data_IF_586538759699
#
_entry.id   IF_586538759699
#
_cell.length_a   1.000
_cell.length_b   1.000
_cell.length_c   1.000
_cell.angle_alpha   90.00
_cell.angle_beta   90.00
_cell.angle_gamma   90.00
#
_symmetry.space_group_name_H-M   'P 1'
#
loop_
_entity.id
_entity.type
_entity.pdbx_description
1 polymer ?
#
# COMPACT_ATOMS: atom_id res chain seq x y z
N UNK A 1 36.66 -33.46 -1.29
CA UNK A 1 36.24 -32.27 -2.61
C UNK A 1 37.22 -31.34 -2.53
N UNK A 2 38.29 -31.13 -2.93
CA UNK A 2 39.06 -30.18 -2.83
C UNK A 2 38.22 -28.59 -2.78
N UNK A 3 39.23 -27.73 -1.98
CA UNK A 3 38.25 -26.36 -2.04
C UNK A 3 38.09 -25.55 -3.18
N UNK A 4 39.11 -25.83 -4.54
CA UNK A 4 39.24 -25.23 -5.89
C UNK A 4 37.70 -25.78 -6.60
N UNK A 5 37.96 -27.21 -6.37
CA UNK A 5 36.40 -27.67 -6.73
C UNK A 5 34.93 -27.20 -6.52
N UNK A 6 34.81 -27.16 -5.37
CA UNK A 6 33.72 -26.23 -4.98
C UNK A 6 33.76 -24.70 -5.73
N UNK A 7 34.83 -23.88 -5.74
CA UNK A 7 34.75 -22.88 -6.01
C UNK A 7 34.21 -23.04 -7.88
N UNK A 8 35.33 -23.76 -8.50
CA UNK A 8 34.59 -24.16 -10.08
C UNK A 8 32.80 -24.80 -9.98
N UNK A 9 32.69 -25.35 -9.59
CA UNK A 9 31.01 -25.91 -9.48
C UNK A 9 29.83 -24.67 -9.35
N UNK A 10 30.61 -23.29 -8.49
CA UNK A 10 30.00 -22.26 -8.08
C UNK A 10 30.31 -21.76 -9.09
N UNK A 11 30.88 -21.55 -10.29
CA UNK A 11 30.94 -20.43 -11.04
C UNK A 11 30.39 -20.93 -12.32
N UNK A 12 30.17 -22.41 -12.69
CA UNK A 12 29.49 -22.79 -13.47
C UNK A 12 28.08 -22.74 -13.12
N UNK A 13 27.53 -22.65 -12.06
CA UNK A 13 25.81 -22.73 -11.59
C UNK A 13 25.26 -21.50 -11.96
N UNK A 14 26.43 -20.66 -11.58
CA UNK A 14 26.03 -18.78 -11.78
C UNK A 14 25.78 -18.51 -13.48
N UNK A 15 26.84 -19.55 -14.17
CA UNK A 15 26.31 -18.87 -15.74
C UNK A 15 25.46 -19.56 -16.64
N UNK A 16 24.96 -20.89 -15.86
CA UNK A 16 23.99 -21.76 -16.64
C UNK A 16 22.44 -20.77 -17.07
N UNK A 17 22.36 -20.32 -15.78
CA UNK A 17 20.55 -19.92 -15.37
C UNK A 17 20.76 -18.61 -16.55
N UNK A 18 20.95 -18.68 -17.48
CA UNK A 18 20.34 -17.53 -19.04
C UNK A 18 19.77 -18.21 -20.02
N UNK A 19 18.62 -17.80 -20.08
CA UNK A 19 17.77 -17.64 -21.22
C UNK A 19 16.70 -19.38 -21.18
N UNK A 20 15.74 -19.33 -21.02
CA UNK A 20 14.39 -19.68 -21.62
C UNK A 20 13.90 -18.33 -22.13
N UNK A 21 14.33 -17.76 -23.74
CA UNK A 21 13.39 -17.03 -24.45
C UNK A 21 12.50 -17.59 -24.80
N UNK A 22 10.99 -17.01 -24.79
CA UNK A 22 9.76 -16.60 -25.49
C UNK A 22 9.50 -15.49 -25.61
N UNK A 23 9.83 -14.85 -26.85
CA UNK A 23 9.31 -14.19 -27.63
C UNK A 23 8.41 -13.27 -27.70
N UNK A 24 8.62 -12.18 -27.08
CA UNK A 24 7.68 -10.78 -27.10
C UNK A 24 8.79 -9.66 -26.56
N UNK A 25 8.97 -8.96 -27.73
CA UNK A 25 9.31 -7.63 -27.73
C UNK A 25 8.66 -6.34 -26.33
N UNK A 26 9.09 -5.92 -25.47
CA UNK A 26 8.64 -5.05 -24.45
C UNK A 26 7.22 -5.42 -23.67
N UNK A 27 7.78 -5.96 -22.60
CA UNK A 27 7.32 -5.70 -21.10
C UNK A 27 6.44 -4.33 -21.10
N UNK A 28 6.69 -3.16 -22.08
CA UNK A 28 6.26 -1.81 -21.88
C UNK A 28 4.74 -1.67 -22.52
N UNK A 29 4.05 -3.40 -22.40
CA UNK A 29 2.39 -3.07 -22.66
C UNK A 29 2.06 -3.58 -21.08
N UNK A 30 2.62 -4.03 -20.13
CA UNK A 30 2.10 -4.38 -18.81
C UNK A 30 2.05 -2.88 -17.94
N UNK A 31 1.18 -2.50 -17.33
CA UNK A 31 1.44 -1.38 -16.26
C UNK A 31 1.86 -2.14 -14.82
N UNK A 32 1.90 -3.56 -14.91
CA UNK A 32 2.46 -4.22 -13.64
C UNK A 32 4.12 -4.69 -13.91
N UNK A 33 4.12 -5.16 -14.77
CA UNK A 33 5.38 -6.00 -15.13
C UNK A 33 6.71 -5.62 -15.91
N UNK A 34 7.11 -4.74 -15.85
CA UNK A 34 8.69 -4.55 -16.18
C UNK A 34 9.11 -3.70 -14.84
N UNK A 35 10.29 -4.52 -14.68
CA UNK A 35 11.61 -3.90 -13.55
C UNK A 35 10.60 -3.49 -12.29
N UNK A 36 9.82 -4.54 -11.30
CA UNK A 36 10.02 -3.80 -10.07
C UNK A 36 8.94 -2.83 -9.37
N UNK A 37 8.69 -1.69 -11.12
CA UNK A 37 8.52 -0.58 -10.51
C UNK A 37 9.47 0.43 -9.51
N UNK A 38 10.49 -0.39 -9.79
CA UNK A 38 11.83 0.69 -8.68
C UNK A 38 12.85 1.11 -9.82
N UNK A 39 12.95 1.98 -9.90
CA UNK A 39 14.07 2.40 -11.05
C UNK A 39 15.42 2.51 -9.68
N UNK A 40 16.76 1.61 -10.29
CA UNK A 40 17.93 1.89 -9.50
C UNK A 40 18.13 3.19 -9.24
N UNK A 41 18.19 3.84 -7.89
CA UNK A 41 18.35 5.14 -7.24
C UNK A 41 19.79 5.35 -7.15
N UNK A 42 20.06 7.12 -8.20
CA UNK A 42 21.51 7.44 -8.13
C UNK A 42 21.67 8.24 -7.01
N UNK A 43 23.16 8.11 -7.04
CA UNK A 43 23.71 8.82 -5.89
C UNK A 43 23.19 10.50 -5.53
N UNK A 44 22.60 11.44 -6.36
CA UNK A 44 22.54 12.51 -6.34
C UNK A 44 21.18 12.71 -5.69
N UNK A 45 20.40 11.41 -6.18
CA UNK A 45 19.01 11.16 -5.86
C UNK A 45 18.92 10.83 -4.77
N UNK A 46 19.95 9.93 -3.79
CA UNK A 46 20.00 9.43 -2.77
C UNK A 46 20.18 10.71 -1.86
N UNK A 47 21.13 11.75 -2.02
CA UNK A 47 21.66 12.86 -1.52
C UNK A 47 20.98 13.80 -1.06
N UNK A 48 20.06 14.07 -2.43
CA UNK A 48 18.54 14.77 -1.98
C UNK A 48 17.42 14.67 -1.47
N UNK A 49 17.82 12.94 -0.90
CA UNK A 49 16.65 12.36 -0.11
C UNK A 49 16.90 12.18 1.52
N UNK A 50 18.15 12.08 1.28
CA UNK A 50 18.67 12.41 2.42
C UNK A 50 18.63 13.85 3.41
N UNK A 51 19.39 14.92 2.61
CA UNK A 51 19.21 16.23 2.60
C UNK A 51 17.57 16.67 3.14
N UNK A 52 16.66 16.27 2.08
CA UNK A 52 15.64 16.24 2.47
C UNK A 52 14.82 15.43 3.71
N UNK A 53 15.26 14.57 4.28
CA UNK A 53 14.73 13.65 5.59
C UNK A 53 15.55 14.84 6.86
N UNK A 54 17.20 15.40 6.19
CA UNK A 54 17.58 16.29 7.24
C UNK A 54 16.69 17.67 7.74
N UNK A 55 16.73 18.34 6.47
CA UNK A 55 15.64 19.69 6.47
C UNK A 55 14.59 19.45 7.61
N UNK A 56 13.76 18.25 6.98
CA UNK A 56 12.64 17.83 7.82
C UNK A 56 12.72 17.90 9.18
N UNK A 57 14.09 17.20 9.47
CA UNK A 57 14.12 17.09 11.20
C UNK A 57 14.38 18.31 11.68
N UNK A 58 15.38 19.50 10.87
CA UNK A 58 15.69 20.72 11.41
C UNK A 58 14.34 21.87 11.42
N UNK A 59 13.63 21.21 10.69
CA UNK A 59 12.55 22.32 10.43
C UNK A 59 12.05 23.25 11.48
N UNK A 60 11.73 24.43 11.80
CA UNK A 60 12.06 25.64 12.74
C UNK A 60 10.61 25.15 13.42
N UNK A 61 10.08 25.40 14.78
CA UNK A 61 8.78 25.01 15.37
C UNK A 61 7.78 26.07 15.00
N UNK A 62 6.99 25.42 14.39
CA UNK A 62 5.85 26.52 13.84
C UNK A 62 4.97 27.08 15.02
N UNK A 63 4.51 28.15 15.61
CA UNK A 63 3.10 28.26 16.60
C UNK A 63 2.17 27.73 15.66
N UNK A 64 1.15 26.81 16.23
CA UNK A 64 0.24 26.15 15.87
C UNK A 64 -1.20 26.39 16.38
N UNK A 65 -1.28 28.00 16.84
CA UNK A 65 -2.28 28.95 17.25
C UNK A 65 -2.33 29.64 16.35
N UNK A 66 -1.26 30.38 15.84
CA UNK A 66 -0.99 31.30 14.65
C UNK A 66 -1.28 31.06 13.19
N UNK A 67 -2.44 31.39 12.32
CA UNK A 67 -3.00 31.30 11.40
C UNK A 67 -1.83 31.60 10.37
N UNK A 68 -0.74 32.48 10.50
CA UNK A 68 -0.20 32.95 9.84
C UNK A 68 1.43 32.14 9.59
N UNK A 69 1.66 32.32 10.62
CA UNK A 69 2.85 31.19 11.12
C UNK A 69 2.37 29.74 10.15
N UNK A 70 1.72 29.48 10.42
CA UNK A 70 1.07 27.71 10.00
C UNK A 70 1.05 28.05 8.38
N UNK A 71 0.56 29.28 7.60
CA UNK A 71 0.26 29.64 6.37
C UNK A 71 1.88 29.54 5.98
N UNK A 72 2.41 30.48 6.30
CA UNK A 72 3.85 30.50 6.18
C UNK A 72 4.72 29.15 5.67
N UNK A 73 4.72 28.33 6.96
CA UNK A 73 5.19 27.06 7.05
C UNK A 73 4.96 26.00 6.17
N UNK A 74 3.21 26.28 5.51
CA UNK A 74 2.58 25.44 4.74
C UNK A 74 3.23 25.72 3.15
N UNK A 75 2.97 27.12 2.96
CA UNK A 75 3.89 27.80 1.81
C UNK A 75 5.72 27.36 1.61
N UNK A 76 5.91 27.74 2.75
CA UNK A 76 7.58 27.36 2.70
C UNK A 76 7.66 25.48 2.64
N UNK A 77 7.10 24.82 3.33
CA UNK A 77 6.70 23.36 2.50
C UNK A 77 7.08 22.60 0.95
N UNK A 78 6.34 23.92 0.59
CA UNK A 78 5.70 23.69 -0.84
C UNK A 78 7.10 24.32 -1.91
N UNK A 79 7.44 25.60 -1.36
CA UNK A 79 7.92 26.17 -2.02
C UNK A 79 9.86 25.47 -1.89
N UNK A 80 9.90 24.37 -0.76
CA UNK A 80 11.29 23.75 -1.00
C UNK A 80 11.27 23.26 -1.53
N UNK A 81 9.89 22.23 -1.78
CA UNK A 81 9.72 20.71 -2.76
C UNK A 81 9.69 21.95 -4.21
N UNK A 82 9.07 22.14 -4.80
CA UNK A 82 9.43 22.91 -5.76
C UNK A 82 10.97 23.47 -6.19
N UNK A 83 11.70 24.15 -5.65
CA UNK A 83 12.87 24.74 -5.73
C UNK A 83 13.94 23.40 -5.99
N UNK A 84 13.64 22.27 -5.70
CA UNK A 84 14.67 21.25 -5.57
C UNK A 84 13.77 20.32 -6.34
N UNK A 85 13.06 20.32 -7.10
CA UNK A 85 12.18 19.10 -8.21
C UNK A 85 11.85 17.92 -7.05
N UNK A 86 11.43 18.50 -5.89
CA UNK A 86 10.96 17.13 -4.82
C UNK A 86 9.08 16.86 -5.00
N UNK A 87 8.46 15.67 -5.09
CA UNK A 87 7.36 15.66 -4.74
C UNK A 87 6.96 15.66 -3.56
N UNK A 88 6.32 16.70 -3.57
CA UNK A 88 5.12 17.07 -2.00
C UNK A 88 4.74 15.90 -1.66
N UNK A 89 4.34 15.77 0.04
CA UNK A 89 3.77 14.55 0.61
C UNK A 89 3.53 14.95 2.01
N UNK A 90 2.10 13.94 2.43
CA UNK A 90 1.54 14.63 4.19
C UNK A 90 2.18 14.70 5.00
N UNK A 91 3.42 13.13 4.75
CA UNK A 91 4.07 13.18 5.92
C UNK A 91 5.63 14.48 6.22
N UNK A 92 5.75 14.95 4.92
CA UNK A 92 6.83 15.99 4.82
C UNK A 92 5.75 17.66 5.27
N UNK A 93 5.08 17.44 4.86
CA UNK A 93 3.96 18.57 5.32
C UNK A 93 3.50 18.63 6.78
N UNK A 94 3.71 17.36 7.73
CA UNK A 94 2.88 17.26 9.09
C UNK A 94 4.56 17.51 9.76
N UNK A 95 5.93 17.05 9.09
CA UNK A 95 6.75 16.98 9.75
C UNK A 95 7.67 18.67 9.55
N UNK A 96 7.16 19.49 8.43
CA UNK A 96 6.96 20.87 8.62
C UNK A 96 6.59 21.63 9.27
N UNK A 97 5.49 21.14 9.83
CA UNK A 97 4.49 21.78 10.95
C UNK A 97 4.42 21.37 12.27
N UNK A 98 5.93 20.71 12.38
CA UNK A 98 6.30 19.34 13.79
C UNK A 98 5.43 18.77 14.29
N UNK A 99 4.42 18.02 13.54
CA UNK A 99 3.19 16.97 13.78
C UNK A 99 3.68 15.70 13.30
N UNK A 100 3.38 14.61 14.27
CA UNK A 100 3.24 13.11 14.06
C UNK A 100 2.07 13.22 12.81
N UNK A 101 1.79 11.80 12.32
CA UNK A 101 0.65 11.43 11.77
C UNK A 101 -0.12 11.56 12.44
N UNK A 102 -0.15 10.69 13.72
CA UNK A 102 -1.28 10.29 14.74
C UNK A 102 -1.87 11.35 15.32
N UNK A 103 -0.64 13.09 15.59
CA UNK A 103 -1.67 14.16 16.02
C UNK A 103 -2.36 14.69 14.86
N UNK A 104 -1.94 14.74 13.49
CA UNK A 104 -2.73 15.37 12.68
C UNK A 104 -4.19 14.38 12.52
N UNK A 105 -4.08 13.36 12.88
CA UNK A 105 -5.42 12.37 12.96
C UNK A 105 -6.28 12.46 14.04
N UNK A 106 -5.87 13.16 15.47
CA UNK A 106 -6.48 13.18 16.39
C UNK A 106 -7.13 14.71 16.38
N UNK A 107 -6.00 15.90 15.50
CA UNK A 107 -6.50 17.09 15.40
C UNK A 107 -7.88 17.33 14.70
N UNK A 108 -7.72 15.99 13.55
CA UNK A 108 -8.94 16.29 12.46
C UNK A 108 -10.67 15.39 13.37
N UNK A 109 -10.09 14.73 14.10
CA UNK A 109 -11.00 13.88 14.78
C UNK A 109 -11.63 14.82 15.97
N UNK A 110 -11.15 16.04 16.22
CA UNK A 110 -11.52 16.99 17.69
C UNK A 110 -10.92 16.30 18.87
N UNK A 111 -10.47 15.28 19.09
CA UNK A 111 -9.56 14.79 20.18
C UNK A 111 -8.65 15.13 21.07
N UNK A 112 -7.65 16.27 20.12
CA UNK A 112 -6.90 17.25 20.80
C UNK A 112 -6.87 18.66 20.04
N UNK A 113 -6.21 19.23 20.75
CA UNK A 113 -6.39 21.08 20.43
C UNK A 113 -4.89 21.90 20.29
N UNK A 114 -4.53 21.09 19.59
CA UNK A 114 -2.89 21.80 19.28
C UNK A 114 -3.15 22.70 18.12
N UNK A 115 -4.13 22.45 17.60
CA UNK A 115 -3.96 23.94 16.42
C UNK A 115 -5.28 24.19 16.86
N UNK A 116 -5.55 26.10 16.11
CA UNK A 116 -6.64 26.57 16.64
C UNK A 116 -7.41 26.71 15.17
N UNK A 117 -8.73 26.76 15.52
CA UNK A 117 -9.50 26.68 14.27
C UNK A 117 -9.61 27.03 12.72
N UNK A 118 -8.79 28.16 12.95
CA UNK A 118 -8.11 28.38 11.67
C UNK A 118 -6.95 27.64 10.90
N UNK A 119 -6.28 27.61 11.67
CA UNK A 119 -4.80 26.36 11.62
C UNK A 119 -5.23 25.29 11.07
N UNK A 120 -6.51 24.54 10.93
CA UNK A 120 -6.86 23.28 11.24
C UNK A 120 -7.04 22.94 10.20
N UNK A 121 -7.76 24.55 9.48
CA UNK A 121 -8.34 24.42 8.52
C UNK A 121 -7.24 24.83 7.14
N UNK A 122 -6.69 25.80 7.60
CA UNK A 122 -5.43 25.34 6.75
C UNK A 122 -4.25 23.81 6.43
N UNK A 123 -4.52 23.45 7.29
CA UNK A 123 -3.95 21.79 7.13
C UNK A 123 -4.96 21.19 6.30
N UNK A 124 -6.44 21.63 6.75
CA UNK A 124 -7.24 20.97 5.94
C UNK A 124 -6.95 21.29 4.24
N UNK A 125 -7.13 22.11 4.39
CA UNK A 125 -6.80 22.76 2.57
C UNK A 125 -5.67 22.12 2.37
N UNK A 126 -4.48 22.28 2.88
CA UNK A 126 -3.10 21.83 2.24
C UNK A 126 -3.09 20.30 1.78
N UNK A 127 -3.65 19.49 2.68
CA UNK A 127 -4.18 17.84 3.11
C UNK A 127 -5.21 18.07 1.75
N UNK A 128 -6.34 18.75 0.89
CA UNK A 128 -6.69 18.88 -0.40
C UNK A 128 -5.95 19.18 -1.25
N UNK A 129 -4.50 20.06 -1.22
CA UNK A 129 -3.79 20.24 -2.31
C UNK A 129 -2.78 19.15 -2.62
N UNK A 130 -2.54 18.29 -1.99
CA UNK A 130 -1.30 17.36 -2.01
C UNK A 130 -2.72 15.64 -2.52
N UNK A 131 -3.67 16.25 -2.16
CA UNK A 131 -4.81 14.97 -2.98
C UNK A 131 -4.86 15.72 -4.29
N UNK A 132 -4.90 16.56 -5.04
CA UNK A 132 -5.39 16.76 -6.06
C UNK A 132 -4.21 16.85 -6.74
N UNK A 133 -2.99 16.89 -6.38
CA UNK A 133 -1.39 17.04 -7.10
C UNK A 133 -1.25 15.36 -6.99
N UNK A 134 -0.99 14.81 -6.27
CA UNK A 134 -1.40 13.27 -6.47
C UNK A 134 -2.35 12.25 -7.58
N UNK A 135 -4.07 13.03 -7.57
CA UNK A 135 -4.68 12.92 -8.70
C UNK A 135 -3.64 13.13 -9.90
N UNK A 136 -3.20 14.10 -10.44
CA UNK A 136 -2.91 15.07 -11.11
C UNK A 136 -1.10 13.76 -11.43
N UNK A 137 -0.78 13.34 -10.75
CA UNK A 137 0.26 12.38 -11.36
C UNK A 137 -0.13 11.49 -11.66
N UNK A 138 -1.15 10.87 -10.60
CA UNK A 138 -1.87 9.29 -11.45
C UNK A 138 -2.90 9.59 -12.71
N UNK A 139 -3.41 10.46 -13.09
CA UNK A 139 -4.19 10.73 -14.53
C UNK A 139 -3.04 11.21 -15.42
N UNK A 140 -1.74 11.77 -15.10
CA UNK A 140 -0.77 11.53 -15.93
C UNK A 140 0.57 10.41 -16.61
N UNK A 141 -0.29 9.04 -15.56
CA UNK A 141 0.76 8.19 -15.85
C UNK A 141 2.28 8.51 -15.03
N UNK A 142 2.67 9.01 -14.19
CA UNK A 142 3.58 9.36 -13.37
C UNK A 142 3.37 9.17 -12.19
N UNK A 143 2.26 8.08 -11.33
CA UNK A 143 2.33 7.65 -10.14
C UNK A 143 2.01 6.54 -10.60
N UNK A 144 2.48 5.75 -10.12
CA UNK A 144 2.43 3.79 -10.23
C UNK A 144 0.59 3.84 -9.58
N UNK A 145 0.41 2.95 -10.25
CA UNK A 145 -1.45 2.95 -9.86
C UNK A 145 -1.36 2.06 -8.45
N UNK A 146 -1.06 1.43 -7.95
CA UNK A 146 -1.09 0.55 -7.12
C UNK A 146 -0.54 2.09 -5.44
N UNK A 147 0.48 2.40 -5.67
CA UNK A 147 0.90 3.65 -5.07
C UNK A 147 -0.23 4.54 -4.89
N UNK A 148 -0.91 4.72 -5.96
CA UNK A 148 -1.40 5.93 -6.37
C UNK A 148 -3.11 5.43 -5.03
N UNK A 149 -3.27 4.35 -4.92
CA UNK A 149 -4.38 3.70 -4.62
C UNK A 149 -4.28 3.51 -3.31
N UNK A 150 -3.31 3.75 -2.89
CA UNK A 150 -2.59 3.36 -1.16
C UNK A 150 -2.92 4.24 -0.47
N UNK A 151 -2.10 5.90 -0.91
CA UNK A 151 -2.13 6.54 -0.76
C UNK A 151 -3.66 7.64 -0.86
N UNK A 152 -4.35 7.18 -1.66
CA UNK A 152 -5.71 7.96 -1.79
C UNK A 152 -6.49 6.83 -0.49
N UNK A 153 -6.37 6.11 -0.28
CA UNK A 153 -7.19 5.10 0.90
C UNK A 153 -6.39 5.94 2.52
N UNK A 154 -5.46 5.76 2.47
CA UNK A 154 -4.49 6.37 3.75
C UNK A 154 -5.09 7.54 3.87
N UNK A 155 -4.86 8.52 2.97
CA UNK A 155 -4.79 10.16 3.48
C UNK A 155 -5.97 10.78 2.80
N UNK A 156 -6.54 10.18 1.63
CA UNK A 156 -7.39 11.32 1.21
C UNK A 156 -9.23 10.44 1.09
N UNK A 157 -8.91 9.41 2.27
CA UNK A 157 -10.32 8.78 2.93
C UNK A 157 -11.27 8.13 1.64
N UNK A 158 -10.52 7.98 0.66
CA UNK A 158 -11.03 6.63 -0.61
C UNK A 158 -11.33 5.38 0.08
N UNK A 159 -12.34 4.49 -0.44
CA UNK A 159 -12.06 2.92 -0.18
C UNK A 159 -12.68 2.18 -1.13
N UNK A 160 -12.40 1.26 -1.12
CA UNK A 160 -12.72 0.58 -2.14
C UNK A 160 -14.24 -0.10 -2.53
N UNK A 161 -15.16 -0.27 -2.75
CA UNK A 161 -16.60 -0.21 -3.06
C UNK A 161 -16.19 -1.94 -4.04
N UNK A 162 -17.06 -2.65 -3.46
CA UNK A 162 -17.03 -3.94 -3.97
C UNK A 162 -19.13 -4.64 -3.91
N UNK A 163 -19.54 -5.18 -4.73
CA UNK A 163 -20.44 -5.58 -5.31
C UNK A 163 -20.71 -7.11 -4.89
N UNK A 164 -21.13 -8.18 -4.22
CA UNK A 164 -20.57 -9.46 -4.11
C UNK A 164 -22.05 -9.82 -3.73
N UNK A 165 -22.79 -10.53 -5.35
CA UNK A 165 -23.49 -11.50 -5.59
C UNK A 165 -23.79 -12.45 -5.19
N UNK A 166 -24.34 -12.73 -4.28
CA UNK A 166 -24.09 -14.07 -4.00
C UNK A 166 -25.35 -14.95 -4.79
N UNK A 167 -25.30 -15.68 -5.50
CA UNK A 167 -26.21 -16.34 -6.23
C UNK A 167 -26.26 -18.02 -5.02
N UNK A 168 -27.24 -17.84 -4.47
CA UNK A 168 -27.10 -19.37 -3.93
C UNK A 168 -27.43 -20.29 -4.34
N UNK A 169 -26.68 -21.36 -4.01
CA UNK A 169 -26.19 -22.69 -4.71
C UNK A 169 -27.85 -23.14 -4.58
N UNK A 170 -28.29 -23.84 -5.59
CA UNK A 170 -29.54 -24.45 -5.89
C UNK A 170 -29.26 -25.97 -5.12
N UNK A 171 -28.55 -26.33 -4.94
CA UNK A 171 -27.92 -27.72 -4.82
C UNK A 171 -28.05 -27.86 -2.89
N UNK A 172 -28.66 -26.55 -2.07
CA UNK A 172 -29.33 -26.87 -1.18
C UNK A 172 -30.58 -27.63 -0.93
N UNK A 173 -31.40 -26.80 -2.66
CA UNK A 173 -32.46 -27.63 -2.27
C UNK A 173 -33.05 -28.31 -2.92
N UNK A 174 -31.76 -29.94 -2.80
CA UNK A 174 -32.70 -31.07 -2.59
C UNK A 174 -33.63 -31.31 -1.91
N UNK A 175 -34.69 -30.97 -2.08
CA UNK A 175 -36.48 -31.52 -1.49
C UNK A 175 -35.80 -32.86 -1.60
N UNK A 176 -35.12 -33.95 -1.27
CA UNK A 176 -35.33 -35.49 -0.44
C UNK A 176 -36.48 -35.68 0.39
N UNK A 177 -37.21 -36.23 -0.54
CA UNK A 177 -38.07 -37.22 -0.02
C UNK A 177 -38.30 -37.65 1.16
N UNK A 178 -38.92 -37.52 2.35
CA UNK A 178 -38.56 -38.38 3.54
C UNK A 178 -38.25 -40.34 3.51
N UNK A 179 -38.47 -40.62 2.35
CA UNK A 179 -38.14 -41.66 1.88
C UNK A 179 -36.99 -41.98 0.90
N UNK A 180 -35.93 -41.16 0.65
CA UNK A 180 -35.00 -40.60 0.16
C UNK A 180 -34.07 -40.25 1.64
N UNK A 181 -34.68 -39.98 2.54
CA UNK A 181 -33.25 -39.29 3.62
C UNK A 181 -33.96 -41.11 4.57
N UNK A 182 -34.66 -41.40 4.15
CA UNK A 182 -34.88 -42.46 5.13
C UNK A 182 -34.15 -43.52 4.86
N UNK A 183 -33.52 -44.04 3.25
CA UNK A 183 -32.72 -45.04 2.45
C UNK A 183 -31.05 -44.98 2.74
N UNK A 184 -30.93 -43.33 2.82
CA UNK A 184 -29.61 -42.88 2.98
C UNK A 184 -29.31 -43.22 4.47
N UNK A 185 -30.25 -43.16 5.66
CA UNK A 185 -29.83 -43.41 7.12
C UNK A 185 -29.82 -44.66 7.07
N UNK A 186 -30.16 -45.51 6.66
CA UNK A 186 -30.43 -47.28 6.84
C UNK A 186 -28.75 -47.58 6.19
N UNK A 187 -28.09 -46.91 4.91
CA UNK A 187 -26.70 -47.24 4.48
C UNK A 187 -25.69 -46.90 5.65
N UNK A 188 -26.13 -45.57 6.19
CA UNK A 188 -24.94 -45.27 6.76
C UNK A 188 -24.98 -45.92 8.83
N UNK A 189 -26.28 -46.86 8.74
CA UNK A 189 -25.80 -47.40 10.13
C UNK A 189 -24.76 -48.43 9.85
N UNK A 190 -23.47 -48.24 11.00
CA UNK A 190 -23.12 -49.31 10.79
C UNK A 190 -23.23 -51.13 11.54
N UNK A 191 -22.89 -51.68 10.65
CA UNK A 191 -23.54 -53.22 10.87
C UNK A 191 -22.72 -53.85 12.11
N UNK A 192 -23.08 -53.77 13.30
CA UNK A 192 -22.19 -54.41 14.25
C UNK A 192 -22.06 -55.63 14.09
N UNK A 193 -21.00 -56.37 13.39
CA UNK A 193 -20.87 -57.80 13.51
C UNK A 193 -20.01 -58.26 14.16
N UNK A 194 -20.81 -58.04 15.96
CA UNK A 194 -20.24 -58.54 17.27
C UNK A 194 -20.49 -59.84 16.80
N UNK A 195 -20.50 -60.95 16.48
CA UNK A 195 -20.46 -62.72 16.65
C UNK A 195 -18.95 -63.20 15.88
N UNK A 196 -18.39 -63.03 16.35
CA UNK A 196 -17.48 -64.05 16.10
C UNK A 196 -16.82 -64.31 17.80
N UNK A 197 -17.82 -65.16 18.09
CA UNK A 197 -17.42 -66.85 19.20
C UNK A 197 -17.25 -67.77 18.41
N UNK A 198 -15.37 -68.00 18.24
CA UNK A 198 -14.72 -69.35 18.26
C UNK A 198 -13.54 -69.33 17.93
N UNK A 199 -12.60 -69.70 18.11
CA UNK A 199 -12.10 -70.95 18.63
C UNK A 199 -10.67 -70.53 19.77
#
# INVERSE_FOLDING_TARGET
>A
MDRKDVRAAGEEIVKSRGKGSRTGKDGNGSPIIGGNGVAPMNKDENALFCQYALDMFHSPTVDLGDSDAVADAIDGYFGYCIERGLRPGNLGLYAALGLSKQEVSNEMRGMTHKLSSSCLDLLKKAKQALATYRELLGSQGKLNPVTLIFWQKNYDGLKDVQDITITPNASMQQEHTPEEIEAKVLDDIPIDDDNIDTI
#
